data_IF_296056112769
#
_entry.id   IF_296056112769
#
_cell.length_a   1.000
_cell.length_b   1.000
_cell.length_c   1.000
_cell.angle_alpha   90.00
_cell.angle_beta   90.00
_cell.angle_gamma   90.00
#
_symmetry.space_group_name_H-M   'P 1'
#
loop_
_entity.id
_entity.type
_entity.pdbx_description
1 polymer ?
#
# COMPACT_ATOMS: atom_id res chain seq x y z
N UNK A 1 29.71 14.90 -18.17
CA UNK A 1 31.07 14.54 -17.51
C UNK A 1 31.80 13.42 -18.18
N UNK A 2 33.41 13.54 -18.10
CA UNK A 2 33.65 12.23 -19.14
C UNK A 2 34.62 11.37 -17.62
N UNK A 3 34.20 10.01 -17.75
CA UNK A 3 35.17 9.36 -16.87
C UNK A 3 36.30 8.30 -17.28
N UNK A 4 37.25 8.38 -16.82
CA UNK A 4 37.40 9.35 -15.49
C UNK A 4 37.56 10.73 -15.90
N UNK A 5 37.00 11.61 -14.67
CA UNK A 5 37.03 12.89 -14.33
C UNK A 5 38.31 13.61 -14.36
N UNK A 6 39.56 12.86 -13.86
CA UNK A 6 41.12 13.54 -13.92
C UNK A 6 41.80 12.45 -14.38
N UNK A 7 42.81 12.88 -14.78
CA UNK A 7 43.93 12.07 -15.68
C UNK A 7 44.95 11.10 -14.56
N UNK A 8 45.43 10.25 -15.12
CA UNK A 8 46.10 9.43 -14.14
C UNK A 8 47.56 9.93 -13.66
N UNK A 9 47.93 10.77 -14.43
CA UNK A 9 49.29 11.37 -14.16
C UNK A 9 48.78 12.43 -13.13
N UNK A 10 47.79 13.06 -13.01
CA UNK A 10 47.51 14.41 -12.07
C UNK A 10 47.53 14.12 -10.77
N UNK A 11 48.24 14.97 -9.91
CA UNK A 11 48.45 14.58 -8.61
C UNK A 11 46.70 14.87 -7.86
N UNK A 12 46.34 14.07 -7.21
CA UNK A 12 45.46 14.47 -6.21
C UNK A 12 45.68 16.45 -5.54
N UNK A 13 44.24 16.78 -6.18
CA UNK A 13 43.96 18.36 -6.16
C UNK A 13 43.97 18.42 -4.35
N UNK A 14 44.51 19.76 -4.11
CA UNK A 14 44.80 20.37 -2.71
C UNK A 14 43.09 20.72 -2.02
N UNK A 15 42.51 20.74 -0.71
CA UNK A 15 41.47 21.61 -1.03
C UNK A 15 41.13 22.77 -0.21
N UNK A 16 42.53 22.92 0.61
CA UNK A 16 42.50 24.42 0.57
C UNK A 16 42.87 25.39 0.02
N UNK A 17 43.88 24.66 -0.88
CA UNK A 17 44.06 25.49 -2.13
C UNK A 17 42.94 25.98 -3.48
N UNK A 18 42.41 24.59 -3.91
CA UNK A 18 41.40 24.42 -4.79
C UNK A 18 39.75 25.11 -4.66
N UNK A 19 39.31 24.48 -3.36
CA UNK A 19 38.12 24.60 -2.82
C UNK A 19 37.33 25.47 -1.62
N UNK A 20 38.35 25.42 -0.64
CA UNK A 20 37.92 26.36 0.58
C UNK A 20 37.09 27.38 0.03
N UNK A 21 37.78 28.38 -0.88
CA UNK A 21 37.37 29.63 -1.13
C UNK A 21 36.24 29.80 -2.28
N UNK A 22 35.89 28.61 -2.92
CA UNK A 22 35.06 28.72 -3.99
C UNK A 22 33.14 28.28 -3.54
N UNK A 23 32.59 28.86 -4.25
CA UNK A 23 31.34 28.89 -3.83
C UNK A 23 30.61 28.11 -4.59
N UNK A 24 29.73 26.65 -3.97
CA UNK A 24 29.51 25.62 -4.58
C UNK A 24 28.16 26.12 -5.70
N UNK A 25 28.11 25.45 -6.16
CA UNK A 25 27.40 25.76 -7.50
C UNK A 25 25.40 25.27 -6.67
N UNK A 26 24.61 26.19 -7.65
CA UNK A 26 23.11 25.86 -6.50
C UNK A 26 22.73 24.78 -6.57
N UNK A 27 22.25 23.94 -5.80
CA UNK A 27 21.66 22.65 -5.38
C UNK A 27 20.46 22.48 -6.42
N UNK A 28 20.15 21.52 -6.28
CA UNK A 28 18.72 21.42 -7.05
C UNK A 28 17.84 21.44 -6.05
N UNK A 29 16.50 22.01 -6.13
CA UNK A 29 15.99 22.64 -4.84
C UNK A 29 14.62 22.72 -5.70
N UNK A 30 13.64 22.14 -5.92
CA UNK A 30 12.53 22.69 -5.86
C UNK A 30 11.78 23.86 -5.48
N UNK A 31 11.09 24.57 -6.16
CA UNK A 31 10.66 26.22 -5.86
C UNK A 31 9.31 25.40 -5.01
N UNK A 32 9.18 25.58 -3.60
CA UNK A 32 7.86 25.30 -2.89
C UNK A 32 7.11 26.55 -2.94
N UNK A 33 5.49 26.17 -2.31
CA UNK A 33 4.69 27.30 -2.77
C UNK A 33 4.49 27.72 -1.08
N UNK A 34 4.52 29.13 -0.43
CA UNK A 34 4.49 29.52 0.65
C UNK A 34 3.41 29.43 1.21
N UNK A 35 2.13 29.30 0.62
CA UNK A 35 0.94 28.43 1.19
C UNK A 35 0.43 27.40 0.93
N UNK A 36 0.65 26.30 0.23
CA UNK A 36 0.14 25.46 0.24
C UNK A 36 1.66 24.08 1.00
N UNK A 37 2.75 24.97 0.86
CA UNK A 37 3.71 23.75 1.47
C UNK A 37 4.68 25.02 2.69
N UNK A 38 3.93 25.71 2.96
CA UNK A 38 3.82 26.42 4.30
C UNK A 38 4.57 25.64 5.25
N UNK A 39 4.24 24.40 5.79
CA UNK A 39 4.37 23.44 6.79
C UNK A 39 6.04 22.76 7.02
N UNK A 40 6.48 22.80 5.63
CA UNK A 40 7.72 22.53 4.87
C UNK A 40 8.94 23.08 4.43
N UNK A 41 8.76 24.49 3.79
CA UNK A 41 9.40 25.16 3.29
C UNK A 41 10.50 25.71 3.58
N UNK A 42 10.66 25.85 5.24
CA UNK A 42 11.44 26.87 5.55
C UNK A 42 12.70 25.47 6.14
N UNK A 43 12.59 24.40 5.93
CA UNK A 43 13.41 23.20 6.28
C UNK A 43 13.41 22.12 5.53
N UNK A 44 13.13 21.92 4.52
CA UNK A 44 12.94 20.75 3.64
C UNK A 44 13.99 20.80 2.79
N UNK A 45 14.65 21.43 2.65
CA UNK A 45 16.63 21.19 2.02
C UNK A 45 17.40 21.55 3.29
N UNK A 46 17.58 21.51 4.48
CA UNK A 46 18.36 21.60 5.50
C UNK A 46 19.04 20.03 5.25
N UNK A 47 20.21 20.02 5.75
CA UNK A 47 20.97 18.82 6.26
C UNK A 47 20.36 17.87 6.81
N UNK A 48 20.11 18.86 8.09
CA UNK A 48 19.28 17.76 9.49
C UNK A 48 17.87 18.49 9.47
N UNK A 49 17.30 18.80 9.30
CA UNK A 49 15.73 19.28 9.43
C UNK A 49 15.20 19.07 10.72
N UNK A 50 14.61 20.43 11.03
CA UNK A 50 13.80 20.42 12.64
C UNK A 50 14.85 19.87 13.70
N UNK A 51 16.05 20.31 13.46
CA UNK A 51 16.98 19.96 14.80
C UNK A 51 16.66 21.05 16.14
N UNK A 52 17.12 20.37 16.90
CA UNK A 52 16.90 21.40 18.43
C UNK A 52 15.14 21.82 18.04
N UNK A 53 13.95 21.01 17.95
CA UNK A 53 12.76 21.90 17.84
C UNK A 53 12.05 20.19 18.44
N UNK A 54 10.77 19.81 18.54
CA UNK A 54 9.90 19.41 19.62
C UNK A 54 9.84 18.14 18.71
N UNK A 55 10.16 18.12 17.71
CA UNK A 55 9.55 17.48 16.55
C UNK A 55 10.79 16.06 16.75
N UNK A 56 11.92 15.96 16.97
CA UNK A 56 12.68 15.43 17.32
C UNK A 56 12.86 15.15 18.44
N UNK A 57 14.00 14.48 18.85
CA UNK A 57 14.64 13.97 20.05
C UNK A 57 16.08 14.32 20.16
N UNK A 58 16.33 14.98 19.63
CA UNK A 58 17.49 16.20 19.90
C UNK A 58 18.91 15.97 18.94
N UNK A 59 20.26 16.00 19.03
CA UNK A 59 21.39 16.14 18.39
C UNK A 59 21.36 14.39 17.28
N UNK A 60 20.80 13.28 18.17
CA UNK A 60 20.95 12.01 18.10
C UNK A 60 20.53 11.78 16.99
N UNK A 61 18.98 12.33 16.72
CA UNK A 61 18.52 12.55 15.26
C UNK A 61 17.99 10.98 14.81
N UNK A 62 17.38 10.23 16.20
CA UNK A 62 17.06 8.98 15.98
C UNK A 62 15.45 9.09 15.60
N UNK A 63 14.64 9.34 16.35
CA UNK A 63 13.18 9.77 16.48
C UNK A 63 12.65 10.70 16.24
N UNK A 64 11.25 10.65 15.58
CA UNK A 64 10.84 12.17 14.86
C UNK A 64 9.12 11.84 15.30
N UNK A 65 8.36 12.69 15.40
CA UNK A 65 7.41 13.09 15.50
C UNK A 65 6.54 14.18 14.69
N UNK A 66 5.88 13.80 13.80
CA UNK A 66 5.59 14.66 13.12
C UNK A 66 4.19 15.45 12.63
N UNK A 67 3.41 16.57 13.41
CA UNK A 67 2.10 16.74 12.67
C UNK A 67 1.53 16.53 11.53
N UNK A 68 0.25 16.20 11.30
CA UNK A 68 -0.62 16.12 10.33
C UNK A 68 -0.32 16.63 9.05
N UNK A 69 -0.15 17.86 9.08
CA UNK A 69 0.37 18.93 8.17
C UNK A 69 1.34 18.69 7.86
N UNK A 70 2.59 18.56 8.36
CA UNK A 70 3.36 18.70 7.93
C UNK A 70 3.85 17.00 7.08
N UNK A 71 2.62 15.75 7.47
CA UNK A 71 3.11 14.73 6.88
C UNK A 71 1.81 14.83 5.65
N UNK A 72 1.23 15.15 5.46
CA UNK A 72 -0.18 15.74 4.59
C UNK A 72 1.12 16.34 3.47
N UNK A 73 1.91 17.65 3.75
CA UNK A 73 2.92 18.29 2.73
C UNK A 73 3.54 17.43 1.89
N UNK A 74 4.46 16.30 2.89
CA UNK A 74 5.45 15.18 3.00
C UNK A 74 4.57 14.33 1.47
N UNK A 75 3.72 13.61 2.16
CA UNK A 75 2.91 12.34 1.08
C UNK A 75 2.81 13.26 0.14
N UNK A 76 2.23 14.35 -0.32
CA UNK A 76 1.98 15.41 -1.67
C UNK A 76 3.10 15.42 -2.44
N UNK A 77 4.20 16.06 -1.70
CA UNK A 77 5.58 16.08 -2.48
C UNK A 77 5.86 14.72 -2.86
N UNK A 78 5.99 13.74 -2.17
CA UNK A 78 6.45 12.07 -2.31
C UNK A 78 5.62 11.61 -3.57
N UNK A 79 4.34 12.33 -3.88
CA UNK A 79 3.65 11.39 -4.41
C UNK A 79 4.12 10.64 -6.14
N UNK A 80 5.37 11.54 -6.79
CA UNK A 80 5.55 10.58 -7.93
C UNK A 80 6.36 9.57 -7.68
N UNK A 81 7.07 9.25 -6.26
CA UNK A 81 7.53 7.80 -6.06
C UNK A 81 6.94 7.07 -5.31
N UNK A 82 5.67 7.45 -4.89
CA UNK A 82 4.75 6.49 -3.83
C UNK A 82 3.53 5.50 -4.96
N UNK A 83 3.42 4.65 -4.48
CA UNK A 83 2.33 3.60 -4.85
C UNK A 83 0.77 4.06 -4.99
N UNK A 84 0.13 4.17 -6.16
CA UNK A 84 -1.68 3.92 -5.86
C UNK A 84 -2.27 3.16 -5.48
N UNK A 85 -1.31 2.06 -4.99
CA UNK A 85 -1.72 0.66 -4.85
C UNK A 85 -2.21 0.54 -3.16
N UNK A 86 -3.43 0.90 -3.17
CA UNK A 86 -4.09 0.56 -1.33
C UNK A 86 -4.27 -0.61 -1.34
N UNK A 87 -4.96 -1.35 -1.74
CA UNK A 87 -5.10 -3.11 -1.65
C UNK A 87 -4.14 -3.52 -2.02
N UNK A 88 -3.69 -4.34 -1.11
CA UNK A 88 -2.78 -5.69 -1.36
C UNK A 88 -3.49 -6.75 -1.91
N UNK A 89 -4.58 -7.12 -2.33
CA UNK A 89 -5.11 -7.75 -3.06
C UNK A 89 -4.66 -7.89 -4.46
N UNK A 90 -4.06 -6.57 -5.00
CA UNK A 90 -3.07 -6.62 -6.12
C UNK A 90 -1.91 -7.34 -6.14
N UNK A 91 -1.48 -8.17 -5.12
CA UNK A 91 -0.32 -8.54 -5.10
C UNK A 91 -0.75 -10.34 -4.53
N UNK A 92 -1.88 -10.68 -5.50
CA UNK A 92 -2.34 -11.93 -5.38
C UNK A 92 -1.45 -12.37 -6.02
N UNK A 93 -0.64 -13.68 -5.82
CA UNK A 93 0.51 -14.82 -6.66
C UNK A 93 1.48 -13.78 -6.81
N UNK A 94 1.77 -12.56 -6.38
CA UNK A 94 2.64 -11.31 -6.41
C UNK A 94 3.53 -11.17 -5.08
N UNK A 95 3.44 -12.40 -4.02
CA UNK A 95 3.88 -11.91 -2.93
C UNK A 95 5.29 -12.69 -2.21
N UNK A 96 5.63 -12.63 -1.25
CA UNK A 96 6.83 -13.39 -1.05
C UNK A 96 6.56 -14.79 -0.78
N UNK A 97 5.26 -15.54 -0.06
CA UNK A 97 4.70 -16.81 -0.71
C UNK A 97 4.63 -17.74 -1.42
N UNK A 98 4.19 -16.82 -2.13
CA UNK A 98 3.65 -17.37 -3.90
C UNK A 98 5.00 -17.59 -4.52
N UNK A 99 5.81 -16.40 -4.08
CA UNK A 99 7.77 -16.81 -4.61
C UNK A 99 7.90 -17.77 -4.42
N UNK A 100 8.23 -17.95 -3.25
CA UNK A 100 8.89 -19.16 -2.28
C UNK A 100 8.02 -20.30 -2.65
N UNK A 101 7.09 -20.94 -2.91
CA UNK A 101 5.93 -21.81 -3.64
C UNK A 101 6.54 -21.69 -4.82
N UNK A 102 6.52 -21.20 -5.50
CA UNK A 102 6.88 -21.05 -6.75
C UNK A 102 8.43 -21.43 -7.35
N UNK A 103 9.33 -21.21 -6.43
CA UNK A 103 10.95 -21.87 -6.33
C UNK A 103 11.09 -23.01 -5.76
N UNK A 104 9.87 -23.68 -4.61
CA UNK A 104 10.18 -24.81 -4.46
C UNK A 104 9.67 -25.95 -5.03
N UNK A 105 8.79 -25.28 -5.93
CA UNK A 105 8.07 -26.36 -7.18
C UNK A 105 8.27 -26.45 -8.21
N UNK A 106 9.34 -25.23 -8.53
CA UNK A 106 10.49 -25.37 -10.24
C UNK A 106 9.73 -24.71 -11.28
N UNK A 107 8.81 -23.64 -10.90
CA UNK A 107 7.11 -23.20 -11.54
C UNK A 107 7.40 -21.65 -11.63
N UNK A 108 7.06 -21.50 -12.47
CA UNK A 108 7.54 -19.46 -12.77
C UNK A 108 6.12 -18.87 -12.91
N UNK A 109 5.81 -17.66 -11.88
CA UNK A 109 4.95 -16.72 -12.15
C UNK A 109 4.67 -16.10 -13.58
N UNK A 110 4.01 -15.71 -14.17
CA UNK A 110 4.12 -14.57 -15.61
C UNK A 110 4.74 -13.62 -14.73
N UNK A 111 5.87 -12.78 -15.67
CA UNK A 111 6.25 -11.76 -15.13
C UNK A 111 7.01 -11.62 -13.29
N UNK A 112 7.15 -13.23 -12.84
CA UNK A 112 7.70 -13.34 -11.52
C UNK A 112 9.10 -13.56 -12.07
N UNK A 113 10.07 -14.07 -11.14
CA UNK A 113 11.69 -14.39 -10.97
C UNK A 113 11.51 -15.52 -10.97
N UNK A 114 12.45 -16.49 -11.93
CA UNK A 114 12.65 -17.66 -12.74
C UNK A 114 14.13 -18.03 -11.27
N UNK A 115 13.84 -19.19 -10.92
CA UNK A 115 15.09 -19.94 -10.43
C UNK A 115 15.84 -21.28 -11.06
N UNK A 116 16.86 -22.07 -10.34
CA UNK A 116 17.08 -23.33 -10.31
C UNK A 116 16.28 -24.29 -9.81
N UNK A 117 16.08 -25.68 -9.78
CA UNK A 117 15.35 -26.51 -9.25
C UNK A 117 15.54 -26.46 -7.57
N UNK A 118 14.71 -26.53 -6.65
CA UNK A 118 15.28 -27.14 -5.52
C UNK A 118 15.33 -28.50 -5.44
N UNK A 119 14.50 -29.45 -6.31
CA UNK A 119 15.10 -30.57 -5.90
C UNK A 119 15.04 -31.20 -7.33
N UNK A 120 16.42 -31.93 -7.46
CA UNK A 120 16.54 -32.65 -8.80
C UNK A 120 16.58 -34.11 -9.36
N UNK A 121 15.59 -34.83 -8.00
CA UNK A 121 15.09 -35.77 -7.92
C UNK A 121 14.05 -37.22 -8.17
N UNK A 122 13.52 -35.51 -9.04
CA UNK A 122 12.21 -36.11 -10.09
C UNK A 122 12.92 -36.66 -11.32
N UNK A 123 12.79 -38.06 -11.47
CA UNK A 123 13.06 -38.25 -13.28
C UNK A 123 11.87 -37.43 -14.08
N UNK A 124 12.19 -37.38 -15.29
CA UNK A 124 10.51 -36.80 -15.76
C UNK A 124 10.11 -37.80 -16.72
N UNK A 125 10.12 -39.00 -16.08
CA UNK A 125 8.90 -40.10 -16.75
C UNK A 125 8.17 -40.48 -15.79
N UNK A 126 8.75 -41.03 -14.50
CA UNK A 126 7.72 -41.69 -13.68
C UNK A 126 6.85 -41.71 -13.03
N UNK A 127 6.51 -39.93 -13.47
CA UNK A 127 5.12 -39.61 -13.21
C UNK A 127 4.26 -39.83 -13.97
N UNK A 128 4.46 -39.66 -15.51
CA UNK A 128 3.55 -39.42 -16.49
C UNK A 128 2.89 -40.69 -17.12
N UNK A 129 3.36 -42.02 -16.42
CA UNK A 129 2.60 -43.08 -16.82
C UNK A 129 2.74 -44.18 -15.70
N UNK A 130 1.12 -43.42 -14.68
CA UNK A 130 0.71 -44.36 -13.47
C UNK A 130 -0.47 -44.59 -13.94
N UNK A 131 -1.15 -45.50 -13.01
CA UNK A 131 -2.60 -46.07 -13.18
C UNK A 131 -3.55 -44.91 -12.71
N UNK A 132 -2.82 -44.06 -11.89
CA UNK A 132 -3.28 -42.86 -11.35
C UNK A 132 -4.12 -42.04 -12.78
N UNK A 133 -2.80 -41.81 -13.87
CA UNK A 133 -2.59 -40.50 -14.59
C UNK A 133 -2.99 -41.30 -16.43
N UNK A 134 -3.74 -42.17 -15.96
CA UNK A 134 -4.03 -42.72 -16.98
C UNK A 134 -5.46 -42.13 -18.12
N UNK A 135 -4.93 -41.17 -19.44
CA UNK A 135 -5.42 -40.70 -20.05
C UNK A 135 -6.86 -40.59 -20.42
N UNK A 136 -7.01 -41.68 -20.18
CA UNK A 136 -8.78 -42.49 -20.51
C UNK A 136 -9.88 -42.33 -19.11
N UNK A 137 -8.92 -42.38 -18.29
CA UNK A 137 -10.08 -41.82 -17.43
C UNK A 137 -9.66 -40.35 -16.55
N UNK A 138 -9.15 -39.99 -17.22
CA UNK A 138 -8.87 -38.20 -16.65
C UNK A 138 -9.89 -37.20 -17.94
N UNK A 139 -10.73 -36.87 -17.61
CA UNK A 139 -11.28 -35.42 -17.79
C UNK A 139 -10.92 -34.62 -17.85
N UNK A 140 -10.49 -34.04 -18.77
CA UNK A 140 -9.52 -32.75 -19.12
C UNK A 140 -11.10 -31.42 -19.60
N UNK A 141 -11.47 -30.70 -18.94
CA UNK A 141 -12.10 -29.57 -19.17
C UNK A 141 -11.47 -28.20 -19.43
N UNK A 142 -10.46 -28.01 -18.64
CA UNK A 142 -10.06 -27.10 -18.74
C UNK A 142 -8.32 -27.37 -18.39
N UNK A 143 -7.33 -26.71 -18.56
CA UNK A 143 -6.29 -27.32 -18.75
C UNK A 143 -5.23 -26.55 -17.13
N UNK A 144 -4.77 -27.26 -16.21
CA UNK A 144 -4.34 -26.69 -14.66
C UNK A 144 -3.16 -25.74 -15.89
N UNK A 145 -2.90 -24.89 -14.98
CA UNK A 145 -2.15 -23.30 -15.10
C UNK A 145 -1.36 -23.72 -13.86
N UNK A 146 -0.22 -23.09 -13.84
CA UNK A 146 0.74 -22.74 -12.89
C UNK A 146 0.53 -21.96 -11.61
N UNK A 147 -0.07 -21.09 -12.19
CA UNK A 147 -1.51 -20.21 -10.72
C UNK A 147 -1.61 -21.00 -9.90
N UNK A 148 -2.64 -22.15 -10.42
CA UNK A 148 -3.50 -23.14 -9.93
C UNK A 148 -2.52 -23.72 -8.47
N UNK A 149 -1.66 -24.14 -9.28
CA UNK A 149 -0.49 -24.81 -8.61
C UNK A 149 0.18 -23.95 -7.27
N UNK A 150 0.22 -22.93 -7.72
CA UNK A 150 1.21 -22.14 -6.20
C UNK A 150 -0.17 -21.33 -5.55
N UNK A 151 -1.27 -20.78 -5.74
CA UNK A 151 -2.21 -20.84 -5.42
C UNK A 151 -2.76 -21.91 -4.19
N UNK A 152 -3.21 -23.42 -4.93
CA UNK A 152 -3.42 -24.50 -4.17
C UNK A 152 -1.90 -25.28 -3.90
N UNK A 153 -0.99 -25.16 -3.08
CA UNK A 153 -0.05 -25.77 -3.97
C UNK A 153 -0.33 -27.12 -3.00
N UNK A 154 -1.07 -28.37 -2.30
CA UNK A 154 -1.19 -28.93 -1.53
C UNK A 154 -1.78 -29.97 -2.43
N UNK A 155 -3.04 -29.14 -3.16
CA UNK A 155 -4.09 -30.07 -4.21
C UNK A 155 -3.37 -30.14 -5.42
N UNK A 156 -2.98 -29.68 -6.30
CA UNK A 156 -2.30 -29.87 -7.25
C UNK A 156 -1.23 -30.13 -8.00
N UNK A 157 -0.39 -30.27 -6.63
CA UNK A 157 0.96 -30.96 -7.21
C UNK A 157 1.33 -32.25 -6.30
N UNK A 158 2.20 -33.10 -7.01
CA UNK A 158 2.77 -34.44 -6.35
C UNK A 158 3.80 -33.65 -5.52
N UNK A 159 4.18 -34.52 -4.26
CA UNK A 159 4.97 -33.69 -3.07
C UNK A 159 5.64 -32.39 -3.04
N UNK A 160 4.12 -31.89 -2.60
CA UNK A 160 4.74 -30.37 -2.40
C UNK A 160 5.64 -30.47 -0.96
N UNK A 161 6.78 -29.92 -1.24
CA UNK A 161 8.19 -30.18 -0.37
C UNK A 161 8.35 -28.53 -0.26
N UNK A 162 8.73 -28.12 0.87
CA UNK A 162 8.90 -26.69 1.56
C UNK A 162 8.13 -25.79 0.70
N UNK A 163 7.00 -25.91 0.20
CA UNK A 163 5.80 -24.82 0.04
C UNK A 163 5.60 -24.03 0.87
N UNK A 164 4.60 -22.64 0.58
CA UNK A 164 4.56 -22.08 1.72
C UNK A 164 2.96 -21.54 1.39
N UNK A 165 2.03 -21.63 2.11
CA UNK A 165 0.82 -20.83 2.21
C UNK A 165 0.72 -19.44 2.48
N UNK A 166 0.36 -19.03 1.13
CA UNK A 166 0.20 -17.46 0.89
C UNK A 166 -1.21 -16.86 1.26
N UNK A 167 -1.98 -15.88 1.97
CA UNK A 167 -2.95 -15.08 2.32
C UNK A 167 -3.67 -15.27 1.06
N UNK A 168 -4.61 -15.53 1.17
CA UNK A 168 -6.09 -16.06 -0.01
C UNK A 168 -6.68 -14.84 -0.64
N UNK A 169 -7.11 -13.80 0.50
CA UNK A 169 -7.75 -12.79 0.14
C UNK A 169 -7.68 -11.67 1.46
N UNK A 170 -7.45 -10.51 1.20
CA UNK A 170 -8.12 -9.35 1.75
C UNK A 170 -9.54 -8.84 1.96
N UNK A 171 -10.26 -8.13 3.33
CA UNK A 171 -11.22 -7.04 2.50
C UNK A 171 -10.44 -6.24 1.48
N UNK A 172 -11.46 -5.94 0.58
CA UNK A 172 -11.54 -4.81 -0.40
C UNK A 172 -11.28 -3.75 0.10
N UNK A 173 -10.99 -2.90 -0.02
CA UNK A 173 -10.55 -1.35 0.31
C UNK A 173 -11.13 -0.56 -0.57
N UNK A 174 -12.60 -0.20 -0.59
CA UNK A 174 -13.16 0.94 -0.57
C UNK A 174 -12.88 2.10 -0.42
N UNK A 175 -11.59 2.52 -1.14
CA UNK A 175 -11.04 4.40 -0.83
C UNK A 175 -11.14 4.96 -2.09
N UNK A 176 -12.17 6.49 -2.10
CA UNK A 176 -12.27 7.04 -2.86
C UNK A 176 -11.21 8.53 -2.52
N UNK A 177 -10.36 8.55 -2.90
CA UNK A 177 -9.48 9.73 -3.08
C UNK A 177 -9.99 11.03 -4.05
N UNK A 178 -10.62 11.98 -2.62
CA UNK A 178 -10.59 13.11 -3.35
C UNK A 178 -9.81 14.39 -3.83
N UNK A 179 -10.18 14.40 -5.13
CA UNK A 179 -9.19 15.62 -6.03
C UNK A 179 -9.27 16.93 -5.63
N UNK A 180 -10.91 17.19 -5.09
CA UNK A 180 -10.76 19.12 -5.07
C UNK A 180 -11.31 18.95 -3.61
N UNK A 181 -10.01 19.81 -2.98
CA UNK A 181 -10.38 20.32 -1.64
C UNK A 181 -11.54 21.43 -1.23
N UNK A 182 -12.00 22.14 -2.13
CA UNK A 182 -13.34 22.43 -1.93
C UNK A 182 -14.33 21.48 -1.44
N UNK A 183 -14.65 20.62 -1.59
CA UNK A 183 -15.32 19.71 -0.81
C UNK A 183 -15.45 19.36 0.18
N UNK A 184 -17.37 18.82 0.94
CA UNK A 184 -16.38 19.08 2.49
C UNK A 184 -16.39 17.26 2.49
N UNK A 185 -15.54 16.88 3.41
CA UNK A 185 -14.66 15.55 3.99
C UNK A 185 -15.45 15.09 3.69
N UNK A 186 -16.63 14.60 4.24
CA UNK A 186 -18.09 13.73 3.96
C UNK A 186 -18.74 13.78 3.51
N UNK A 187 -19.03 13.31 2.40
CA UNK A 187 -20.17 13.79 1.51
C UNK A 187 -20.37 12.67 0.30
N UNK A 188 -21.42 12.38 -1.00
CA UNK A 188 -21.86 11.36 -1.36
C UNK A 188 -21.07 11.41 -2.90
N UNK A 189 -19.84 10.70 -2.72
CA UNK A 189 -19.24 10.57 -3.74
C UNK A 189 -19.68 10.08 -5.26
N UNK A 190 -19.85 10.55 -6.47
CA UNK A 190 -20.51 10.28 -7.66
C UNK A 190 -20.19 8.58 -7.87
N UNK A 191 -18.73 8.37 -7.58
CA UNK A 191 -18.71 6.88 -8.04
C UNK A 191 -19.42 5.90 -6.61
N UNK A 192 -20.12 6.13 -5.83
CA UNK A 192 -20.81 5.24 -4.90
C UNK A 192 -21.97 5.43 -5.38
N UNK A 193 -22.85 3.86 -5.55
CA UNK A 193 -24.00 3.66 -6.05
C UNK A 193 -25.06 4.22 -5.67
N UNK A 194 -25.96 4.57 -5.96
CA UNK A 194 -26.96 5.23 -5.11
C UNK A 194 -28.27 4.61 -4.27
N UNK A 195 -28.19 4.27 -3.51
CA UNK A 195 -29.08 3.64 -2.29
C UNK A 195 -30.45 3.69 -2.60
N UNK A 196 -31.04 2.76 -3.23
CA UNK A 196 -32.41 2.63 -3.82
C UNK A 196 -33.05 2.41 -2.31
N UNK A 197 -34.30 3.05 -2.07
CA UNK A 197 -35.59 2.41 -1.18
C UNK A 197 -36.56 1.55 -1.40
N UNK A 198 -36.36 0.60 -1.35
CA UNK A 198 -37.06 -0.39 -2.29
C UNK A 198 -38.27 -1.21 -1.69
N UNK A 199 -38.23 -1.03 0.16
CA UNK A 199 -38.26 -1.86 1.41
C UNK A 199 -39.29 -0.47 1.79
N UNK A 200 -40.59 -0.70 1.11
CA UNK A 200 -41.50 0.42 1.60
C UNK A 200 -42.85 -0.42 2.74
N UNK A 201 -42.40 -2.23 2.32
CA UNK A 201 -43.49 -2.72 2.94
C UNK A 201 -43.32 -3.22 4.41
N UNK A 202 -42.59 -3.15 5.47
CA UNK A 202 -42.62 -2.77 6.65
C UNK A 202 -42.60 -1.88 7.57
N UNK A 203 -42.27 -0.49 7.01
CA UNK A 203 -42.02 0.51 7.64
C UNK A 203 -43.11 1.25 8.19
N UNK A 204 -44.44 1.10 7.53
CA UNK A 204 -45.62 1.76 7.78
C UNK A 204 -46.20 1.02 9.30
N UNK A 205 -45.82 -0.47 9.77
CA UNK A 205 -46.46 -1.29 10.85
C UNK A 205 -45.61 -0.80 11.99
N UNK A 206 -44.17 -0.83 11.74
CA UNK A 206 -43.18 -0.18 12.47
C UNK A 206 -43.32 1.00 13.32
N UNK A 207 -43.75 2.04 12.52
CA UNK A 207 -43.90 3.35 12.82
C UNK A 207 -45.19 3.15 13.50
N UNK A 208 -46.31 2.50 13.49
CA UNK A 208 -47.86 3.18 14.07
C UNK A 208 -47.93 2.14 15.45
N UNK A 209 -46.71 0.99 15.56
CA UNK A 209 -46.11 0.84 16.99
C UNK A 209 -45.43 1.31 17.90
N UNK A 210 -44.78 1.90 17.20
CA UNK A 210 -43.45 3.07 17.92
C UNK A 210 -44.10 4.61 18.65
N UNK A 211 -45.58 4.56 18.13
CA UNK A 211 -46.11 5.91 18.19
C UNK A 211 -47.06 5.28 19.47
N UNK A 212 -47.75 4.81 19.69
CA UNK A 212 -48.65 4.46 20.36
C UNK A 212 -48.15 3.71 22.47
N UNK A 213 -46.83 3.53 22.63
CA UNK A 213 -46.16 3.48 23.66
C UNK A 213 -45.27 4.24 24.43
N UNK A 214 -44.58 5.58 23.89
CA UNK A 214 -44.21 6.14 24.38
C UNK A 214 -44.40 7.86 24.70
N UNK A 215 -45.74 7.98 25.17
CA UNK A 215 -46.06 9.12 25.62
C UNK A 215 -45.30 9.65 27.15
N UNK A 216 -44.79 8.31 27.93
CA UNK A 216 -44.31 8.82 29.68
C UNK A 216 -42.69 8.96 29.42
N UNK A 217 -41.77 8.92 28.20
CA UNK A 217 -40.72 8.99 28.25
C UNK A 217 -40.41 9.80 27.84
N UNK A 218 -39.63 10.81 28.51
CA UNK A 218 -38.57 11.81 27.85
C UNK A 218 -37.55 12.03 28.61
N UNK A 219 -36.21 12.78 28.04
CA UNK A 219 -34.92 12.51 27.88
C UNK A 219 -34.86 13.69 28.87
N UNK A 220 -33.97 13.46 29.95
CA UNK A 220 -33.46 15.11 30.92
C UNK A 220 -33.09 16.15 30.09
N UNK A 221 -33.17 17.20 30.29
CA UNK A 221 -32.75 18.93 29.60
C UNK A 221 -31.74 18.60 29.36
N UNK A 222 -30.92 18.26 30.74
CA UNK A 222 -29.12 18.35 30.75
C UNK A 222 -28.90 17.64 29.53
N UNK A 223 -29.43 16.61 28.88
CA UNK A 223 -28.97 15.58 28.00
C UNK A 223 -28.94 16.33 26.66
N UNK A 224 -27.65 16.45 25.96
CA UNK A 224 -27.40 16.86 24.88
C UNK A 224 -26.75 15.55 23.79
N UNK A 225 -26.59 15.94 22.24
CA UNK A 225 -25.22 15.18 21.81
C UNK A 225 -24.13 15.01 22.55
N UNK A 226 -23.41 14.32 22.61
CA UNK A 226 -21.85 14.44 22.85
C UNK A 226 -21.10 15.38 22.72
N UNK A 227 -20.88 15.91 21.53
CA UNK A 227 -20.20 16.46 20.60
C UNK A 227 -21.29 18.12 20.09
N UNK A 228 -22.25 18.65 20.76
CA UNK A 228 -23.01 19.37 20.36
C UNK A 228 -21.90 20.45 19.83
N UNK A 229 -21.15 20.90 20.50
CA UNK A 229 -20.42 21.85 20.01
C UNK A 229 -19.31 22.25 19.20
N UNK A 230 -18.85 20.91 18.57
CA UNK A 230 -17.54 20.71 17.59
C UNK A 230 -18.32 20.56 16.34
N UNK A 231 -17.47 21.38 15.45
CA UNK A 231 -18.15 21.45 14.20
C UNK A 231 -17.55 19.88 13.43
N UNK A 232 -18.29 19.11 12.70
CA UNK A 232 -17.88 17.97 12.14
C UNK A 232 -16.56 17.88 11.44
N UNK A 233 -16.28 18.62 10.72
CA UNK A 233 -15.04 19.22 9.87
C UNK A 233 -14.26 20.46 10.41
N UNK A 234 -13.41 20.25 10.74
CA UNK A 234 -12.34 21.75 10.61
C UNK A 234 -11.92 22.66 9.54
#
# INVERSE_FOLDING_TARGET
>A
MRFPPFDDEEPPLDYADNLLDVEPLEAIQLELDEEEDAAVHKWFYDHKPLMNTFFINGSSYRKWHLSLPIMATLYRLAGQLLSDLIDRNYFYLFDMESFFTAKALNMCIPGGPKFEPLYRDMEKGDEDWNEFNDINKLIIRQPLRTEYRIAFPHLYNNRPRKVRLGIYHTPMIMYIKTEDPDLPAFYYDPLINPITSTNKIDRRERKAIEEEDDEDFCLPEDVEPLLKDTDLIL
#
